data_IF_621400347097
#
_entry.id   IF_621400347097
#
_cell.length_a   1.000
_cell.length_b   1.000
_cell.length_c   1.000
_cell.angle_alpha   90.00
_cell.angle_beta   90.00
_cell.angle_gamma   90.00
#
_symmetry.space_group_name_H-M   'P 1'
#
loop_
_entity.id
_entity.type
_entity.pdbx_description
1 polymer ?
#
# COMPACT_ATOMS: atom_id res chain seq x y z
N UNK A 1 12.47 20.90 11.68
CA UNK A 1 11.92 19.59 11.68
C UNK A 1 10.78 19.15 10.88
N UNK A 2 10.62 19.71 9.81
CA UNK A 2 11.14 19.19 8.46
C UNK A 2 9.86 18.37 8.04
N UNK A 3 8.57 18.97 7.48
CA UNK A 3 8.64 19.69 5.76
C UNK A 3 8.45 18.41 5.36
N UNK A 4 7.53 17.34 5.40
CA UNK A 4 7.07 16.49 4.51
C UNK A 4 6.52 16.75 3.53
N UNK A 5 7.03 17.60 2.46
CA UNK A 5 7.22 17.65 1.34
C UNK A 5 5.83 17.15 0.76
N UNK A 6 4.67 16.98 0.21
CA UNK A 6 3.82 16.55 -0.60
C UNK A 6 4.92 15.79 -2.02
N UNK A 7 5.53 14.66 -1.77
CA UNK A 7 5.76 13.94 -3.13
C UNK A 7 4.08 13.30 -3.28
N UNK A 8 3.84 13.36 -4.52
CA UNK A 8 2.64 12.57 -5.30
C UNK A 8 2.95 11.19 -5.02
N UNK A 9 2.10 10.78 -3.75
CA UNK A 9 2.74 9.61 -3.43
C UNK A 9 0.44 9.13 -3.11
N UNK A 10 0.25 7.80 -3.63
CA UNK A 10 -1.13 7.03 -4.09
C UNK A 10 -1.57 8.00 -2.86
N UNK A 11 -2.66 8.19 -2.92
CA UNK A 11 -3.68 8.75 -2.00
C UNK A 11 -3.82 7.28 -0.74
N UNK A 12 -4.50 7.35 0.02
CA UNK A 12 -4.91 6.60 0.77
C UNK A 12 -6.00 5.58 0.67
N UNK A 13 -6.94 6.34 -0.57
CA UNK A 13 -8.07 5.99 -1.09
C UNK A 13 -7.85 5.12 -2.10
N UNK A 14 -6.65 5.42 -2.61
CA UNK A 14 -6.13 4.65 -4.06
C UNK A 14 -5.63 3.55 -3.59
N UNK A 15 -4.97 3.31 -2.28
CA UNK A 15 -4.05 2.22 -2.32
C UNK A 15 -5.04 1.34 -1.07
N UNK A 16 -6.31 1.81 -0.88
CA UNK A 16 -7.37 0.75 0.06
C UNK A 16 -7.99 0.43 -1.26
N UNK A 17 -8.35 1.33 -2.68
CA UNK A 17 -8.57 0.41 -3.51
C UNK A 17 -7.95 -0.89 -4.18
N UNK A 18 -6.68 -0.52 -4.13
CA UNK A 18 -5.83 -1.32 -5.18
C UNK A 18 -5.71 -2.82 -4.30
N UNK A 19 -5.76 -2.59 -2.69
CA UNK A 19 -5.97 -3.74 -1.66
C UNK A 19 -7.64 -4.79 -1.88
N UNK A 20 -8.64 -3.68 -1.65
CA UNK A 20 -9.55 -4.56 -2.53
C UNK A 20 -9.45 -5.28 -3.22
N UNK A 21 -9.63 -4.58 -4.78
CA UNK A 21 -9.57 -5.02 -5.74
C UNK A 21 -8.93 -6.18 -6.21
N UNK A 22 -7.45 -6.47 -5.65
CA UNK A 22 -6.69 -7.70 -5.50
C UNK A 22 -6.93 -8.82 -4.52
N UNK A 23 -7.36 -8.61 -2.96
CA UNK A 23 -7.72 -9.43 -1.91
C UNK A 23 -8.88 -9.26 -1.70
N UNK A 24 -10.17 -8.62 -2.47
CA UNK A 24 -11.24 -8.28 -1.53
C UNK A 24 -11.69 -7.30 -0.32
N UNK A 25 -12.84 -7.33 -0.37
CA UNK A 25 -13.30 -6.13 1.02
C UNK A 25 -12.83 -7.30 2.00
N UNK A 26 -13.33 -8.78 2.63
CA UNK A 26 -12.85 -8.97 3.40
C UNK A 26 -11.43 -9.24 4.11
N UNK A 27 -10.06 -9.62 3.24
CA UNK A 27 -9.06 -9.95 3.03
C UNK A 27 -8.30 -8.97 3.07
N UNK A 28 -8.61 -8.14 2.55
CA UNK A 28 -7.75 -6.38 2.41
C UNK A 28 -8.20 -5.29 3.42
N UNK A 29 -9.08 -5.57 4.21
CA UNK A 29 -9.44 -4.84 5.22
C UNK A 29 -8.69 -5.35 6.23
N UNK A 30 -8.60 -6.81 6.62
CA UNK A 30 -7.70 -7.74 7.62
C UNK A 30 -6.20 -7.38 7.10
N UNK A 31 -5.87 -7.11 5.92
CA UNK A 31 -4.14 -6.77 5.52
C UNK A 31 -4.22 -5.30 6.16
N UNK A 32 -4.97 -4.18 5.62
CA UNK A 32 -4.91 -2.84 5.95
C UNK A 32 -4.32 -3.04 7.78
N UNK A 33 -5.41 -3.55 8.22
CA UNK A 33 -5.51 -3.42 10.00
C UNK A 33 -4.34 -3.84 10.70
N UNK A 34 -4.13 -5.42 10.47
CA UNK A 34 -3.95 -6.33 10.81
C UNK A 34 -2.23 -6.91 10.20
N UNK A 35 -2.01 -7.09 9.44
CA UNK A 35 -1.08 -7.49 8.44
C UNK A 35 0.66 -6.68 8.79
N UNK A 36 1.27 -7.30 9.17
CA UNK A 36 2.51 -6.87 9.09
C UNK A 36 3.73 -7.65 7.86
N UNK A 37 3.90 -6.71 6.73
CA UNK A 37 4.56 -7.00 6.04
C UNK A 37 6.12 -7.07 6.12
N UNK A 38 6.56 -7.95 5.09
CA UNK A 38 8.04 -8.66 5.35
C UNK A 38 9.15 -7.78 5.74
N UNK A 39 9.91 -7.39 6.17
CA UNK A 39 10.93 -6.46 6.37
C UNK A 39 10.13 -5.41 7.43
N UNK A 40 9.22 -5.12 7.87
CA UNK A 40 8.93 -4.66 8.68
C UNK A 40 8.52 -5.16 10.17
N UNK A 41 8.27 -3.96 11.56
CA UNK A 41 7.86 -5.00 12.63
C UNK A 41 6.55 -4.43 12.69
N UNK A 42 6.14 -3.51 12.33
CA UNK A 42 4.43 -3.24 12.08
C UNK A 42 3.69 -3.17 11.42
N UNK A 43 2.50 -2.89 11.87
CA UNK A 43 0.98 -3.69 10.78
C UNK A 43 1.71 -2.27 9.79
N UNK A 44 0.54 -2.70 8.48
CA UNK A 44 0.23 -1.26 7.51
C UNK A 44 0.07 -0.30 8.05
N UNK A 45 -1.40 -0.40 8.63
CA UNK A 45 -1.52 0.87 9.40
C UNK A 45 -0.43 1.58 10.07
N UNK A 46 0.16 1.10 11.18
CA UNK A 46 0.99 1.86 11.81
C UNK A 46 2.51 2.45 10.79
N UNK A 47 2.54 1.92 9.66
CA UNK A 47 3.29 2.33 9.00
C UNK A 47 2.95 3.86 8.12
N UNK A 48 1.52 3.54 7.82
CA UNK A 48 1.19 4.73 6.99
C UNK A 48 0.99 5.96 8.15
N UNK A 49 0.59 5.82 9.14
CA UNK A 49 0.53 6.73 10.75
C UNK A 49 2.38 7.35 10.31
N UNK A 50 3.55 6.23 10.30
CA UNK A 50 4.80 6.38 10.29
C UNK A 50 4.98 7.39 9.04
N UNK A 51 4.72 7.70 8.49
CA UNK A 51 4.63 8.38 6.86
C UNK A 51 5.51 7.60 6.24
N UNK A 52 5.14 6.76 5.97
CA UNK A 52 5.87 5.45 4.99
C UNK A 52 5.02 5.78 3.36
N UNK A 53 6.00 5.65 2.62
CA UNK A 53 4.96 6.17 1.46
C UNK A 53 4.17 4.83 1.23
N UNK A 54 3.08 5.18 0.89
CA UNK A 54 1.58 3.85 0.17
C UNK A 54 2.62 3.49 -1.07
N UNK A 55 3.02 3.72 -1.84
CA UNK A 55 3.74 3.11 -3.20
C UNK A 55 4.51 1.91 -2.51
N UNK A 56 5.38 2.18 -1.89
CA UNK A 56 6.62 1.45 -1.27
C UNK A 56 5.60 0.39 -0.24
N UNK A 57 5.11 0.78 0.55
CA UNK A 57 4.24 0.02 1.25
C UNK A 57 3.32 -1.04 0.54
N UNK A 58 2.52 -1.00 -0.99
CA UNK A 58 1.95 -1.25 -2.16
C UNK A 58 2.70 -2.61 -3.01
N UNK A 59 4.16 -2.30 -3.01
CA UNK A 59 4.97 -2.92 -3.11
C UNK A 59 6.11 -3.95 -2.43
N UNK A 60 5.47 -3.40 -0.99
CA UNK A 60 5.93 -4.56 -0.14
C UNK A 60 4.82 -6.25 0.00
N UNK A 61 3.50 -5.45 -0.21
CA UNK A 61 2.61 -6.46 -0.14
C UNK A 61 2.32 -6.92 -1.48
N UNK A 62 2.36 -6.29 -2.35
CA UNK A 62 3.01 -7.54 -3.97
C UNK A 62 3.86 -8.64 -3.74
N UNK A 63 4.93 -8.02 -2.72
CA UNK A 63 6.14 -9.03 -2.95
C UNK A 63 5.88 -10.27 -1.94
N UNK A 64 5.21 -9.97 -0.54
CA UNK A 64 4.62 -10.53 0.52
C UNK A 64 3.44 -11.97 0.28
N UNK A 65 2.62 -11.38 -0.93
CA UNK A 65 1.92 -12.27 -1.77
C UNK A 65 1.93 -12.76 -3.09
N UNK A 66 2.89 -12.36 -3.35
CA UNK A 66 3.52 -12.99 -4.08
C UNK A 66 2.06 -12.03 -5.88
N UNK A 67 2.00 -11.03 -5.89
CA UNK A 67 1.11 -10.47 -6.60
C UNK A 67 2.10 -10.38 -8.38
N UNK A 68 1.37 -10.96 -9.15
CA UNK A 68 2.08 -10.60 -10.64
C UNK A 68 1.95 -9.00 -10.66
N UNK A 69 3.27 -8.93 -11.81
CA UNK A 69 3.57 -7.54 -12.00
C UNK A 69 2.14 -6.67 -12.49
N UNK A 70 1.57 -7.43 -13.66
CA UNK A 70 0.32 -7.30 -14.45
C UNK A 70 -1.04 -6.83 -14.11
N UNK A 71 -1.01 -7.31 -12.21
CA UNK A 71 -1.85 -7.16 -11.21
C UNK A 71 -1.06 -5.68 -10.48
N UNK A 72 -0.39 -5.16 -9.88
CA UNK A 72 0.46 -4.15 -9.37
C UNK A 72 0.17 -2.79 -9.47
N UNK A 73 -0.30 -3.05 -11.32
CA UNK A 73 -0.39 -1.56 -11.20
C UNK A 73 -2.29 -1.87 -12.29
N UNK A 74 -3.11 -1.13 -11.03
CA UNK A 74 -4.82 -1.43 -11.38
C UNK A 74 -4.42 -0.08 -11.72
N UNK A 75 -5.02 -0.27 -12.71
CA UNK A 75 -4.88 1.16 -14.09
C UNK A 75 -4.05 2.49 -13.77
N UNK A 76 -3.46 2.32 -14.38
CA UNK A 76 -2.37 3.53 -14.40
C UNK A 76 -3.26 4.71 -14.90
N UNK A 77 -3.38 5.60 -14.01
CA UNK A 77 -3.83 7.12 -13.93
C UNK A 77 -2.86 8.35 -13.76
N UNK A 78 -1.66 8.00 -14.56
CA UNK A 78 -0.67 9.45 -14.64
C UNK A 78 0.01 8.87 -13.21
N UNK A 79 1.36 9.52 -13.64
CA UNK A 79 2.14 10.44 -14.69
C UNK A 79 3.36 10.12 -15.30
N UNK A 80 3.24 10.54 -16.42
CA UNK A 80 4.35 10.93 -16.96
C UNK A 80 6.02 10.60 -16.48
#
# INVERSE_FOLDING_TARGET
MDGVGIIVDMRLTEFHQLIQDEFGHGQGNWILHSHVPAGYDRTVEQLIEDGLSLRKLWAVLCDDFDVPEERRLGVDRGEK
#
